data_IF_637989575837
#
_entry.id   IF_637989575837
#
_cell.length_a   1.000
_cell.length_b   1.000
_cell.length_c   1.000
_cell.angle_alpha   90.00
_cell.angle_beta   90.00
_cell.angle_gamma   90.00
#
_symmetry.space_group_name_H-M   'P 1'
#
loop_
_entity.id
_entity.type
_entity.pdbx_description
1 polymer ?
#
# COMPACT_ATOMS: atom_id res chain seq x y z
N UNK A 1 -2.47 4.39 27.17
CA UNK A 1 -1.05 5.19 26.96
C UNK A 1 -1.88 6.38 25.83
N UNK A 2 -1.91 7.10 26.39
CA UNK A 2 -2.30 9.18 25.44
C UNK A 2 -0.77 9.51 24.80
N UNK A 3 -0.64 10.14 24.10
CA UNK A 3 0.04 11.11 23.40
C UNK A 3 0.22 11.75 24.80
N UNK A 4 -0.27 12.34 25.55
CA UNK A 4 0.69 12.53 26.97
C UNK A 4 1.63 11.85 27.39
N UNK A 5 1.36 10.82 27.15
CA UNK A 5 2.55 10.12 28.00
C UNK A 5 3.77 9.40 27.33
N UNK A 6 3.54 9.73 26.28
CA UNK A 6 4.77 9.79 25.03
C UNK A 6 5.75 11.03 25.27
N UNK A 7 6.50 10.63 25.22
CA UNK A 7 7.76 11.53 25.75
C UNK A 7 8.05 12.79 23.85
N UNK A 8 7.31 12.21 23.54
CA UNK A 8 7.06 12.81 22.07
C UNK A 8 7.33 14.54 22.33
N UNK A 9 8.11 15.51 21.04
CA UNK A 9 8.32 16.52 21.14
C UNK A 9 6.65 17.26 20.48
N UNK A 10 6.56 18.55 21.07
CA UNK A 10 5.39 19.10 20.69
C UNK A 10 4.57 18.59 19.65
N UNK A 11 5.20 19.61 18.92
CA UNK A 11 5.31 19.31 17.49
C UNK A 11 4.87 18.12 16.74
N UNK A 12 5.86 17.13 17.00
CA UNK A 12 5.11 15.89 16.75
C UNK A 12 3.92 15.26 16.63
N UNK A 13 3.76 15.42 18.61
CA UNK A 13 2.45 14.80 19.36
C UNK A 13 1.22 15.73 18.92
N UNK A 14 1.48 16.98 18.29
CA UNK A 14 0.56 17.74 17.38
C UNK A 14 -0.14 16.86 16.24
N UNK A 15 0.83 16.73 15.52
CA UNK A 15 0.61 15.84 13.88
C UNK A 15 0.42 14.46 14.56
N UNK A 16 0.94 13.56 15.23
CA UNK A 16 0.03 12.05 15.45
C UNK A 16 -1.17 12.73 15.76
N UNK A 17 -1.24 13.61 16.83
CA UNK A 17 -2.89 13.97 17.52
C UNK A 17 -3.97 14.42 16.30
N UNK A 18 -3.49 15.13 15.61
CA UNK A 18 -4.35 15.47 14.28
C UNK A 18 -4.76 13.69 13.37
N UNK A 19 -3.53 13.36 12.82
CA UNK A 19 -3.26 12.33 12.19
C UNK A 19 -4.54 11.06 12.98
N UNK A 20 -4.64 10.80 14.57
CA UNK A 20 -5.41 10.21 14.63
C UNK A 20 -7.01 10.93 14.91
N UNK A 21 -7.22 12.05 14.83
CA UNK A 21 -8.77 12.58 14.74
C UNK A 21 -9.14 12.15 13.13
N UNK A 22 -8.03 12.62 12.45
CA UNK A 22 -8.45 12.39 11.02
C UNK A 22 -8.64 11.24 10.33
N UNK A 23 -8.22 10.09 10.86
CA UNK A 23 -7.95 8.62 10.44
C UNK A 23 -8.78 7.51 11.30
N UNK A 24 -9.18 8.21 12.24
CA UNK A 24 -9.89 7.94 13.57
C UNK A 24 -9.37 6.57 14.04
N UNK A 25 -7.91 6.76 14.60
CA UNK A 25 -7.07 5.46 15.06
C UNK A 25 -7.74 5.41 16.77
N UNK A 26 -7.50 3.88 16.99
CA UNK A 26 -7.92 3.27 18.10
C UNK A 26 -6.20 3.96 18.94
N UNK A 27 -6.41 3.83 20.21
CA UNK A 27 -5.18 4.10 20.99
C UNK A 27 -3.77 3.14 20.58
N UNK A 28 -4.53 1.83 20.15
CA UNK A 28 -3.41 0.89 19.82
C UNK A 28 -2.85 0.87 18.82
N UNK A 29 -3.41 1.25 17.80
CA UNK A 29 -3.03 1.70 16.07
C UNK A 29 -2.51 3.13 16.36
N UNK A 30 -2.79 3.85 17.15
CA UNK A 30 -1.69 5.41 17.21
C UNK A 30 -0.40 4.71 17.68
N UNK A 31 -0.75 3.82 18.41
CA UNK A 31 0.86 3.90 19.67
C UNK A 31 1.36 3.00 18.79
N UNK A 32 0.66 1.85 17.77
CA UNK A 32 1.61 1.02 16.63
C UNK A 32 2.76 2.58 15.39
N UNK A 33 1.85 3.43 15.36
CA UNK A 33 1.65 4.28 14.20
C UNK A 33 3.38 5.06 14.75
N UNK A 34 3.09 5.64 16.37
CA UNK A 34 4.27 6.00 16.70
C UNK A 34 5.48 4.99 16.87
N UNK A 35 5.30 4.33 16.95
CA UNK A 35 6.43 3.16 17.72
C UNK A 35 6.92 2.47 16.14
N UNK A 36 6.60 2.98 15.27
CA UNK A 36 6.78 2.37 13.66
C UNK A 36 6.98 3.74 13.11
N UNK A 37 7.20 5.00 13.56
CA UNK A 37 8.19 6.59 12.82
C UNK A 37 7.29 6.58 12.05
N UNK A 38 5.92 6.74 11.78
CA UNK A 38 5.29 6.77 10.49
C UNK A 38 5.44 8.25 10.49
N UNK A 39 5.71 9.18 11.40
CA UNK A 39 5.98 10.81 11.11
C UNK A 39 7.13 10.51 9.52
N UNK A 40 8.37 10.29 10.09
CA UNK A 40 9.61 10.51 9.67
C UNK A 40 9.23 9.48 8.07
N UNK A 41 8.45 8.52 7.82
CA UNK A 41 8.22 7.68 7.24
C UNK A 41 7.37 8.44 5.93
N UNK A 42 6.45 9.70 6.26
CA UNK A 42 5.37 9.92 5.59
C UNK A 42 6.00 10.98 5.06
N UNK A 43 6.80 11.58 5.91
CA UNK A 43 7.39 13.19 5.35
C UNK A 43 8.35 13.20 4.71
N UNK A 44 9.35 12.12 4.78
CA UNK A 44 10.76 11.66 4.00
C UNK A 44 10.85 12.12 2.74
N UNK A 45 11.94 13.37 2.64
CA UNK A 45 11.69 13.48 1.12
C UNK A 45 12.44 12.62 0.15
N UNK A 46 13.29 12.01 0.30
CA UNK A 46 13.80 10.75 -0.02
C UNK A 46 12.89 9.80 -1.17
N UNK A 47 11.46 10.11 -0.82
CA UNK A 47 10.40 9.05 -1.81
C UNK A 47 10.78 9.69 -3.32
N UNK A 48 11.10 8.16 -3.89
CA UNK A 48 10.96 7.97 -5.30
C UNK A 48 9.67 7.54 -6.16
N UNK A 49 9.17 8.74 -6.48
CA UNK A 49 7.96 8.78 -7.72
C UNK A 49 8.29 9.96 -8.37
N UNK A 50 7.26 10.01 -9.91
CA UNK A 50 6.83 10.57 -11.24
C UNK A 50 5.70 11.45 -10.40
N UNK A 51 4.83 11.30 -9.33
CA UNK A 51 3.47 11.69 -9.16
C UNK A 51 3.41 13.03 -9.73
N UNK A 52 4.43 14.48 -9.24
CA UNK A 52 4.63 15.77 -10.02
C UNK A 52 4.37 15.84 -11.44
N UNK A 53 4.64 14.87 -12.29
CA UNK A 53 5.11 15.06 -14.16
C UNK A 53 3.54 14.07 -14.50
N UNK A 54 3.09 13.01 -13.84
CA UNK A 54 1.66 12.65 -14.63
C UNK A 54 1.05 12.86 -13.53
N UNK A 55 0.88 13.52 -12.66
CA UNK A 55 -0.99 13.69 -12.18
C UNK A 55 -0.75 15.56 -11.91
N UNK A 56 -1.94 15.92 -11.64
CA UNK A 56 -2.36 17.52 -11.17
C UNK A 56 -1.90 17.71 -10.30
N UNK A 57 -1.65 19.01 -10.09
CA UNK A 57 -0.99 19.16 -8.73
C UNK A 57 -1.97 19.06 -7.04
N UNK A 58 -3.52 18.88 -7.47
CA UNK A 58 -3.96 18.33 -5.81
C UNK A 58 -3.83 16.89 -5.66
N UNK A 59 -3.37 16.27 -6.47
CA UNK A 59 -3.62 14.83 -6.58
C UNK A 59 -2.01 14.16 -6.86
N UNK A 60 -1.59 14.79 -7.20
CA UNK A 60 0.58 14.77 -6.88
C UNK A 60 1.09 14.80 -5.36
N UNK A 61 -0.25 15.78 -4.98
CA UNK A 61 0.54 16.35 -3.52
C UNK A 61 -0.24 15.38 -2.53
N UNK A 62 -1.54 15.04 -2.60
CA UNK A 62 -2.38 13.95 -2.27
C UNK A 62 -1.49 11.87 -2.31
N UNK A 63 -1.26 12.29 -3.68
CA UNK A 63 -0.31 10.70 -3.67
C UNK A 63 1.45 11.06 -3.18
N UNK A 64 1.87 11.88 -2.89
CA UNK A 64 2.85 11.75 -1.83
C UNK A 64 2.66 12.31 -0.94
N UNK A 65 1.70 12.69 -0.47
CA UNK A 65 0.92 12.44 1.03
C UNK A 65 1.37 11.51 1.35
N UNK A 66 0.09 10.34 0.86
CA UNK A 66 -0.03 9.21 1.33
C UNK A 66 0.97 7.84 1.24
N UNK A 67 2.02 8.04 0.20
CA UNK A 67 3.14 7.49 -0.28
C UNK A 67 3.61 7.55 0.91
N UNK A 68 4.33 6.31 1.76
CA UNK A 68 5.21 5.90 2.71
C UNK A 68 6.51 5.44 2.15
N UNK A 69 7.69 6.22 3.02
CA UNK A 69 9.01 5.01 2.86
C UNK A 69 9.51 5.03 3.92
N UNK A 70 10.06 4.05 4.53
CA UNK A 70 9.68 2.34 3.89
C UNK A 70 8.51 2.12 4.09
N UNK A 71 7.65 1.08 3.84
CA UNK A 71 6.16 0.60 4.37
C UNK A 71 7.03 -0.36 5.53
N UNK A 72 5.68 -0.67 6.46
CA UNK A 72 6.56 -1.69 8.04
C UNK A 72 5.15 -2.64 7.81
N UNK A 73 5.13 -3.62 7.22
CA UNK A 73 4.73 -4.83 7.59
C UNK A 73 4.76 -6.15 8.26
N UNK A 74 3.84 -6.35 9.30
CA UNK A 74 3.99 -7.61 10.24
C UNK A 74 3.55 -8.67 9.82
N UNK A 75 5.06 -9.51 9.85
CA UNK A 75 4.34 -10.96 9.01
C UNK A 75 4.94 -11.71 10.31
N UNK A 76 3.88 -11.85 11.27
CA UNK A 76 4.49 -12.38 12.62
C UNK A 76 3.75 -14.22 11.82
N UNK A 77 5.08 -15.06 11.72
CA UNK A 77 5.21 -16.32 11.44
C UNK A 77 6.00 -16.95 9.86
N UNK A 78 6.21 -15.46 9.47
CA UNK A 78 7.47 -15.66 8.65
C UNK A 78 8.62 -16.44 8.88
N UNK A 79 9.32 -17.15 8.42
CA UNK A 79 10.49 -18.10 8.84
C UNK A 79 11.66 -17.00 8.86
N UNK A 80 12.87 -16.77 9.77
CA UNK A 80 13.81 -16.08 9.11
C UNK A 80 14.35 -15.92 8.21
N UNK A 81 14.22 -17.72 7.35
CA UNK A 81 14.61 -18.20 6.40
C UNK A 81 13.86 -18.57 5.13
N UNK A 82 12.72 -17.88 5.43
CA UNK A 82 11.43 -18.09 4.34
C UNK A 82 12.67 -17.74 2.59
N UNK A 83 11.65 -18.46 1.42
CA UNK A 83 12.67 -18.20 0.42
C UNK A 83 11.78 -16.94 -0.30
N UNK A 84 11.72 -16.31 -1.11
CA UNK A 84 11.58 -14.97 -1.93
C UNK A 84 10.39 -15.42 -2.07
N UNK A 85 9.52 -16.05 -2.93
CA UNK A 85 8.23 -16.73 -3.03
C UNK A 85 7.36 -16.91 -1.94
N UNK A 86 7.31 -17.32 -1.01
CA UNK A 86 7.25 -17.78 0.51
C UNK A 86 6.74 -16.44 1.45
N UNK A 87 7.88 -15.06 1.01
CA UNK A 87 7.68 -13.58 1.43
C UNK A 87 6.37 -13.36 0.94
N UNK A 88 6.79 -12.98 -0.90
CA UNK A 88 5.12 -12.89 -1.59
C UNK A 88 4.09 -13.25 -1.52
N UNK A 89 3.86 -14.45 -1.11
CA UNK A 89 2.82 -14.84 -0.90
C UNK A 89 2.32 -14.81 0.19
N UNK A 90 3.16 -14.52 1.52
CA UNK A 90 2.38 -14.38 2.56
C UNK A 90 2.26 -12.75 2.89
N UNK A 91 2.70 -11.62 1.95
CA UNK A 91 2.56 -10.51 2.10
C UNK A 91 1.05 -10.44 1.11
N UNK A 92 0.93 -10.83 0.10
CA UNK A 92 -0.48 -11.20 -0.54
C UNK A 92 -1.32 -11.65 0.27
N UNK A 93 -1.33 -12.24 1.19
CA UNK A 93 -1.99 -13.24 2.53
C UNK A 93 -2.41 -11.95 3.21
N UNK A 94 -1.48 -11.45 3.64
CA UNK A 94 -1.66 -10.55 4.93
C UNK A 94 -2.56 -8.77 4.70
N UNK A 95 -3.71 -9.30 3.60
CA UNK A 95 -4.13 -7.79 2.78
C UNK A 95 -4.23 -6.93 4.04
N UNK A 96 -5.12 -7.66 5.03
CA UNK A 96 -5.25 -6.60 6.33
C UNK A 96 -4.05 -5.62 6.89
N UNK A 97 -2.92 -6.05 6.52
CA UNK A 97 -1.63 -5.76 7.10
C UNK A 97 -1.84 -4.01 6.62
N UNK A 98 -1.59 -4.72 4.81
CA UNK A 98 -1.90 -3.48 3.82
C UNK A 98 -2.55 -2.38 4.48
N UNK A 99 -4.12 -2.69 4.64
CA UNK A 99 -4.73 -1.58 4.69
C UNK A 99 -4.81 -0.90 6.07
N UNK A 100 -4.00 -1.62 7.07
CA UNK A 100 -3.68 -0.95 8.06
C UNK A 100 -2.59 -0.07 8.32
N UNK A 101 -1.38 -0.45 7.25
CA UNK A 101 -0.32 0.24 7.05
C UNK A 101 -0.62 1.52 5.52
N UNK A 102 -2.08 1.47 5.10
CA UNK A 102 -2.34 2.32 3.99
C UNK A 102 -2.76 3.65 5.38
N UNK A 103 -3.94 2.96 5.62
CA UNK A 103 -4.34 3.66 6.77
C UNK A 103 -6.06 4.00 6.32
N UNK A 104 -6.57 4.96 6.71
CA UNK A 104 -8.13 5.16 6.57
C UNK A 104 -8.05 5.93 4.68
N UNK A 105 -9.33 5.35 4.12
CA UNK A 105 -9.59 5.79 2.60
C UNK A 105 -8.66 5.20 1.89
N UNK A 106 -8.87 3.53 2.10
CA UNK A 106 -7.89 2.69 0.91
C UNK A 106 -9.72 1.42 1.13
N UNK A 107 -10.16 1.26 0.24
CA UNK A 107 -10.59 0.00 -0.19
C UNK A 107 -10.07 -0.99 -0.55
N UNK A 108 -10.14 -2.80 -0.04
CA UNK A 108 -9.51 -3.34 -0.59
C UNK A 108 -10.57 -4.03 -2.06
N UNK A 109 -10.11 -4.16 -3.15
CA UNK A 109 -10.64 -4.71 -4.16
C UNK A 109 -10.07 -5.76 -5.05
N UNK A 110 -9.24 -6.52 -4.93
CA UNK A 110 -8.74 -7.78 -5.27
C UNK A 110 -7.02 -7.83 -4.45
N UNK A 111 -6.93 -9.48 -4.99
CA UNK A 111 -5.69 -10.12 -5.32
C UNK A 111 -5.52 -10.87 -5.77
N UNK A 112 -3.98 -10.69 -6.30
CA UNK A 112 -3.86 -11.75 -7.18
C UNK A 112 -5.02 -11.62 -8.81
N UNK A 113 -5.20 -10.20 -8.77
CA UNK A 113 -6.50 -10.44 -9.90
C UNK A 113 -5.64 -11.18 -11.09
N UNK A 114 -6.67 -11.91 -11.74
CA UNK A 114 -6.37 -12.76 -12.76
C UNK A 114 -6.63 -11.68 -14.09
N UNK A 115 -5.59 -11.02 -15.10
CA UNK A 115 -6.42 -10.20 -16.02
C UNK A 115 -6.17 -11.17 -17.30
N UNK A 116 -6.89 -11.17 -18.49
CA UNK A 116 -6.59 -12.11 -19.93
C UNK A 116 -6.41 -10.30 -20.73
N UNK A 117 -4.73 -10.99 -21.27
CA UNK A 117 -4.70 -9.64 -22.05
C UNK A 117 -3.96 -10.62 -23.56
N UNK A 118 -4.92 -10.26 -24.72
CA UNK A 118 -4.90 -10.74 -25.50
C UNK A 118 -4.86 -12.47 -25.74
N UNK A 119 -4.07 -13.52 -25.85
CA UNK A 119 -3.94 -14.93 -25.63
C UNK A 119 -3.07 -15.16 -24.19
N UNK A 120 -2.85 -14.02 -23.39
CA UNK A 120 -1.63 -14.36 -22.18
C UNK A 120 -2.54 -13.92 -20.99
N UNK A 121 -2.49 -14.55 -19.66
CA UNK A 121 -2.75 -14.85 -18.44
C UNK A 121 -2.25 -13.79 -17.62
N UNK A 122 -2.59 -12.83 -16.86
CA UNK A 122 -1.66 -12.16 -15.98
C UNK A 122 -2.02 -11.61 -14.46
N UNK A 123 -1.78 -11.17 -13.68
CA UNK A 123 -1.93 -11.73 -11.97
C UNK A 123 -1.24 -10.48 -11.52
N UNK A 124 -2.13 -8.95 -11.25
CA UNK A 124 -2.03 -8.60 -10.20
C UNK A 124 -1.92 -8.51 -8.88
N UNK A 125 -0.24 -8.12 -8.08
CA UNK A 125 -0.70 -8.47 -6.63
C UNK A 125 -1.35 -8.07 -5.91
N UNK A 126 -1.82 -6.96 -6.23
CA UNK A 126 -2.79 -6.32 -5.04
C UNK A 126 -3.39 -5.20 -5.70
N UNK A 127 -4.58 -5.15 -5.76
CA UNK A 127 -5.36 -3.72 -6.01
C UNK A 127 -6.10 -3.20 -5.14
N UNK A 128 -5.92 -2.21 -5.00
CA UNK A 128 -6.96 -1.25 -3.88
C UNK A 128 -7.32 0.22 -4.64
N UNK A 129 -8.37 0.51 -3.58
CA UNK A 129 -8.97 2.01 -4.35
C UNK A 129 -8.95 3.33 -3.23
N UNK A 130 -8.61 4.08 -3.52
CA UNK A 130 -7.95 4.91 -2.87
C UNK A 130 -9.34 6.19 -3.08
N UNK A 131 -10.34 6.49 -1.70
CA UNK A 131 -11.14 7.01 -1.82
C UNK A 131 -10.89 8.65 -1.89
N UNK A 132 -9.93 8.98 -0.79
CA UNK A 132 -9.66 10.47 -1.54
C UNK A 132 -9.29 10.82 -2.38
N UNK A 133 -8.16 9.84 -3.22
CA UNK A 133 -7.48 9.67 -4.61
C UNK A 133 -8.49 10.01 -5.84
N UNK A 134 -9.93 9.27 -5.43
CA UNK A 134 -10.72 8.34 -6.36
C UNK A 134 -10.17 7.77 -7.59
N UNK A 135 -9.22 6.90 -6.58
CA UNK A 135 -8.30 5.89 -8.02
C UNK A 135 -8.04 5.09 -7.65
N UNK A 136 -7.61 4.08 -8.38
CA UNK A 136 -7.09 2.18 -7.91
C UNK A 136 -5.86 2.77 -7.99
N UNK A 137 -5.05 1.86 -6.99
CA UNK A 137 -3.78 1.48 -6.46
C UNK A 137 -3.66 -0.24 -6.65
N UNK A 138 -2.83 0.20 -7.68
CA UNK A 138 -1.63 -1.55 -7.78
C UNK A 138 -0.59 -1.30 -7.33
N UNK A 139 -0.41 -2.57 -6.47
CA UNK A 139 0.50 -3.01 -6.05
C UNK A 139 1.25 -3.76 -6.12
N UNK A 140 2.27 -4.00 -6.61
CA UNK A 140 3.46 -5.17 -7.05
C UNK A 140 4.39 -5.52 -5.85
N UNK A 141 4.46 -6.10 -5.56
CA UNK A 141 5.78 -6.74 -3.95
C UNK A 141 6.40 -7.64 -4.54
N UNK A 142 7.80 -7.47 -4.66
CA UNK A 142 9.36 -7.59 -4.61
C UNK A 142 9.78 -7.80 -3.63
N UNK A 143 10.08 -9.69 -3.38
CA UNK A 143 11.13 -9.82 -2.15
C UNK A 143 12.73 -9.79 -2.29
N UNK A 144 12.64 -9.05 -3.42
CA UNK A 144 14.62 -8.31 -4.18
C UNK A 144 14.31 -7.21 -3.73
N UNK A 145 15.45 -6.91 -3.92
CA UNK A 145 15.95 -5.40 -4.18
C UNK A 145 15.33 -5.07 -5.59
N UNK A 146 14.80 -3.40 -5.47
CA UNK A 146 14.26 -2.79 -6.75
C UNK A 146 15.51 -2.76 -7.81
N UNK A 147 14.95 -3.21 -9.02
CA UNK A 147 15.25 -4.05 -10.62
C UNK A 147 14.34 -2.82 -11.71
N UNK A 148 14.92 -2.18 -12.40
CA UNK A 148 14.35 -0.93 -13.62
C UNK A 148 13.17 -2.19 -14.32
N UNK A 149 13.35 -3.38 -14.55
CA UNK A 149 12.04 -4.05 -15.08
C UNK A 149 10.93 -4.16 -14.51
N UNK A 150 10.86 -3.89 -13.08
CA UNK A 150 9.86 -4.20 -12.14
C UNK A 150 9.04 -2.81 -12.22
N UNK A 151 9.41 -1.85 -12.68
CA UNK A 151 8.80 -0.49 -13.11
C UNK A 151 7.92 -1.01 -14.50
N UNK A 152 8.65 -1.24 -15.38
CA UNK A 152 8.24 -1.61 -16.48
C UNK A 152 6.77 -3.12 -16.62
N UNK A 153 6.96 -3.73 -15.72
CA UNK A 153 5.67 -4.65 -15.44
C UNK A 153 4.36 -3.83 -14.29
N UNK A 154 5.24 -3.19 -13.60
CA UNK A 154 4.27 -2.35 -12.70
C UNK A 154 3.03 -1.36 -13.65
N UNK A 155 4.01 -0.82 -14.77
CA UNK A 155 3.18 0.05 -15.87
C UNK A 155 2.70 -0.31 -16.98
N UNK A 156 2.56 -1.94 -17.32
CA UNK A 156 1.49 -2.32 -17.70
C UNK A 156 0.30 -2.85 -17.13
N UNK A 157 0.27 -3.23 -15.73
CA UNK A 157 -0.75 -3.67 -14.85
C UNK A 157 -1.42 -2.20 -14.64
N UNK A 158 -0.95 -1.23 -13.98
CA UNK A 158 -1.54 0.29 -14.39
C UNK A 158 -2.46 0.24 -15.74
N UNK A 159 -2.22 0.29 -16.92
CA UNK A 159 -2.87 0.10 -18.34
C UNK A 159 -3.74 -0.38 -18.00
N UNK A 160 -3.62 -1.99 -17.70
CA UNK A 160 -4.81 -2.37 -17.81
C UNK A 160 -5.76 -2.55 -16.98
N UNK A 161 -5.95 -2.19 -15.67
CA UNK A 161 -6.29 -1.47 -14.69
C UNK A 161 -6.97 -0.69 -15.31
N UNK A 162 -6.55 0.64 -15.94
CA UNK A 162 -7.14 1.66 -16.63
C UNK A 162 -8.20 1.20 -17.39
N UNK A 163 -7.56 0.23 -18.10
CA UNK A 163 -8.94 -0.10 -19.36
C UNK A 163 -9.83 -1.10 -18.66
N UNK A 164 -9.38 -2.26 -18.17
CA UNK A 164 -10.76 -2.81 -16.98
C UNK A 164 -12.15 -2.72 -15.92
N UNK A 165 -11.11 -1.84 -14.99
CA UNK A 165 -11.80 -1.34 -13.68
C UNK A 165 -12.38 -0.07 -14.02
N UNK A 166 -11.33 1.02 -14.19
CA UNK A 166 -11.35 2.17 -14.09
C UNK A 166 -12.79 2.98 -14.42
N UNK A 167 -13.32 3.43 -13.73
CA UNK A 167 -14.31 4.28 -14.62
C UNK A 167 -14.63 5.44 -14.76
N UNK A 168 -15.51 5.79 -15.56
CA UNK A 168 -15.60 7.35 -16.23
C UNK A 168 -15.44 8.55 -15.01
N UNK A 169 -15.77 8.28 -13.76
CA UNK A 169 -15.41 9.61 -12.98
C UNK A 169 -13.70 9.43 -11.57
N UNK A 170 -13.29 7.83 -12.20
CA UNK A 170 -12.09 7.86 -11.31
C UNK A 170 -10.94 8.79 -11.96
N UNK A 171 -9.80 8.83 -10.99
CA UNK A 171 -8.57 9.42 -11.54
C UNK A 171 -7.82 8.14 -11.83
N UNK A 172 -6.68 8.56 -12.89
CA UNK A 172 -5.99 7.86 -13.58
C UNK A 172 -5.31 6.70 -12.11
N UNK A 173 -5.23 5.42 -12.91
CA UNK A 173 -4.65 4.54 -11.54
C UNK A 173 -3.08 4.73 -10.84
N UNK A 174 -3.05 4.32 -9.94
CA UNK A 174 -1.41 4.92 -9.96
C UNK A 174 -0.79 3.42 -9.08
N UNK A 175 0.37 3.36 -9.76
CA UNK A 175 1.35 2.34 -9.15
C UNK A 175 1.87 2.45 -8.25
N UNK A 176 1.96 1.23 -7.18
CA UNK A 176 2.91 1.21 -6.15
C UNK A 176 3.76 -0.14 -6.42
N UNK A 177 5.41 0.27 -6.39
CA UNK A 177 6.39 -0.41 -6.25
C UNK A 177 7.18 -1.45 -5.21
N UNK A 178 6.81 -2.09 -4.06
CA UNK A 178 7.12 -2.48 -3.26
C UNK A 178 8.43 -3.51 -3.21
N UNK A 179 9.47 -2.72 -2.42
CA UNK A 179 10.75 -3.62 -3.00
C UNK A 179 11.99 -3.90 -1.15
N UNK A 180 12.51 -4.43 -1.09
CA UNK A 180 13.48 -5.09 0.07
C UNK A 180 14.20 -3.74 0.15
N UNK A 181 14.84 -3.74 -0.66
CA UNK A 181 15.57 -2.38 -0.94
C UNK A 181 15.72 -1.40 -2.65
N UNK A 182 16.02 -0.22 -2.37
CA UNK A 182 16.49 0.40 -3.55
C UNK A 182 17.23 1.14 -3.58
N UNK A 183 18.02 1.46 -4.70
CA UNK A 183 19.30 2.64 -5.02
C UNK A 183 18.25 3.54 -6.12
N UNK A 184 18.30 5.03 -5.26
CA UNK A 184 16.99 6.06 -5.53
C UNK A 184 17.28 6.84 -6.54
N UNK A 185 18.71 6.44 -6.80
CA UNK A 185 19.09 6.97 -8.03
C UNK A 185 18.87 6.00 -9.67
N UNK A 186 19.17 4.84 -9.60
CA UNK A 186 18.61 3.48 -10.25
C UNK A 186 16.85 4.14 -10.21
N UNK A 187 15.79 4.07 -9.47
CA UNK A 187 14.59 4.11 -9.28
C UNK A 187 14.19 5.36 -10.08
N UNK A 188 15.26 6.50 -9.79
CA UNK A 188 14.83 7.77 -10.26
C UNK A 188 14.56 7.70 -12.16
N UNK A 189 15.90 7.35 -12.48
CA UNK A 189 15.88 6.66 -14.24
C UNK A 189 15.34 6.04 -14.52
N UNK A 190 14.74 4.98 -13.64
CA UNK A 190 13.47 3.79 -14.51
C UNK A 190 12.22 4.53 -14.49
N UNK A 191 11.86 5.42 -13.34
CA UNK A 191 10.75 6.06 -14.13
C UNK A 191 10.59 7.51 -14.84
N UNK A 192 11.74 7.77 -15.55
CA UNK A 192 12.39 8.27 -16.55
C UNK A 192 11.02 8.31 -17.60
N UNK A 193 10.42 8.99 -18.17
CA UNK A 193 9.73 8.66 -19.44
C UNK A 193 8.38 7.84 -19.28
N UNK A 194 8.09 7.45 -18.25
CA UNK A 194 6.97 6.74 -17.73
C UNK A 194 5.80 8.13 -18.01
N UNK A 195 4.44 7.74 -18.57
CA UNK A 195 3.42 8.58 -18.42
C UNK A 195 2.55 8.28 -17.74
N UNK A 196 2.33 6.99 -16.38
CA UNK A 196 1.76 6.64 -15.30
C UNK A 196 1.98 6.86 -14.43
N UNK A 197 1.30 7.19 -13.31
CA UNK A 197 1.99 7.63 -12.03
C UNK A 197 2.48 6.74 -11.20
N UNK A 198 3.81 6.43 -10.76
CA UNK A 198 4.62 5.45 -10.27
C UNK A 198 5.43 5.58 -8.57
N UNK A 199 5.02 5.11 -7.75
CA UNK A 199 5.74 5.17 -6.28
C UNK A 199 6.71 3.97 -6.46
N UNK A 200 7.80 4.12 -6.38
CA UNK A 200 8.76 3.08 -5.67
C UNK A 200 9.09 3.72 -4.48
N UNK A 201 8.76 2.44 -3.25
CA UNK A 201 9.11 2.25 -1.93
C UNK A 201 10.07 1.34 -1.27
N UNK A 202 10.43 1.34 -0.08
CA UNK A 202 10.91 -0.16 0.38
C UNK A 202 9.92 0.15 1.16
N UNK A 203 9.78 -1.71 1.89
CA UNK A 203 9.38 -1.75 2.76
C UNK A 203 9.92 -2.85 3.98
N UNK A 204 9.34 -3.42 5.06
CA UNK A 204 10.54 -3.19 6.23
C UNK A 204 9.42 -4.81 6.74
N UNK A 205 10.40 -5.44 7.01
CA UNK A 205 8.81 -6.40 8.03
C UNK A 205 9.58 -6.58 9.60
N UNK A 206 8.52 -5.82 10.53
CA UNK A 206 8.58 -5.67 11.77
C UNK A 206 7.79 -6.87 12.61
N UNK A 207 7.62 -6.76 13.79
CA UNK A 207 6.88 -6.93 14.81
C UNK A 207 6.00 -5.71 15.50
N UNK A 208 6.15 -4.71 15.16
CA UNK A 208 5.13 -4.27 15.52
C UNK A 208 4.10 -4.04 15.70
N UNK A 209 2.96 -4.27 14.95
CA UNK A 209 1.68 -4.97 15.32
C UNK A 209 1.55 -5.65 16.82
N UNK A 210 0.44 -4.92 17.63
CA UNK A 210 0.04 -5.69 18.93
C UNK A 210 -0.54 -7.07 18.89
N UNK A 211 -0.10 -8.27 19.32
CA UNK A 211 -1.11 -9.47 19.42
C UNK A 211 -2.13 -9.01 19.17
N UNK A 212 -3.24 -8.42 20.13
CA UNK A 212 -4.53 -8.04 20.54
C UNK A 212 -4.95 -7.70 19.36
N UNK A 213 -4.40 -6.80 18.06
CA UNK A 213 -5.08 -6.33 16.84
C UNK A 213 -5.17 -7.10 16.10
N UNK A 214 -4.08 -8.06 16.08
CA UNK A 214 -3.69 -9.43 15.36
C UNK A 214 -5.38 -10.42 15.52
N UNK A 215 -5.57 -10.57 16.70
CA UNK A 215 -6.85 -11.34 16.82
C UNK A 215 -8.05 -10.47 16.40
N UNK A 216 -8.36 -9.01 16.51
CA UNK A 216 -9.31 -8.53 16.34
C UNK A 216 -9.38 -8.16 14.48
N UNK A 217 -8.84 -8.16 13.93
CA UNK A 217 -8.89 -8.29 12.58
C UNK A 217 -9.22 -8.97 11.68
N UNK A 218 -10.51 -9.39 10.71
CA UNK A 218 -10.77 -10.62 9.75
C UNK A 218 -9.23 -11.00 8.97
N UNK A 219 -9.54 -12.14 8.65
CA UNK A 219 -8.40 -12.75 7.81
C UNK A 219 -8.65 -12.45 6.75
N UNK A 220 -8.11 -12.45 5.33
CA UNK A 220 -8.29 -12.63 4.09
C UNK A 220 -9.77 -13.42 3.83
N UNK A 221 -9.06 -14.35 3.91
CA UNK A 221 -10.13 -15.85 3.79
C UNK A 221 -11.78 -15.36 4.52
N UNK A 222 -11.75 -15.00 5.64
CA UNK A 222 -12.70 -14.45 5.75
C UNK A 222 -14.08 -13.17 5.53
N UNK A 223 -12.93 -12.12 4.94
CA UNK A 223 -13.24 -11.35 4.20
C UNK A 223 -13.97 -11.65 3.04
N UNK A 224 -13.25 -12.71 2.07
CA UNK A 224 -13.77 -13.27 0.92
C UNK A 224 -14.92 -14.28 0.99
N UNK A 225 -14.98 -14.91 2.04
CA UNK A 225 -16.23 -16.08 2.08
C UNK A 225 -17.05 -14.57 2.70
N UNK A 226 -17.19 -13.57 3.61
CA UNK A 226 -18.17 -12.65 3.68
C UNK A 226 -18.89 -12.51 2.64
N UNK A 227 -17.65 -12.24 1.55
CA UNK A 227 -18.06 -10.82 0.25
C UNK A 227 -18.99 -11.96 -0.57
N UNK A 228 -18.41 -13.26 -0.75
CA UNK A 228 -19.20 -14.02 -1.53
C UNK A 228 -20.24 -14.62 -0.86
N UNK A 229 -20.52 -14.79 0.32
CA UNK A 229 -21.78 -14.81 0.85
C UNK A 229 -22.72 -13.81 1.02
N UNK A 230 -22.29 -12.64 0.68
CA UNK A 230 -23.31 -11.39 -0.25
C UNK A 230 -23.60 -11.89 -1.49
N UNK A 231 -23.04 -12.23 -1.94
CA UNK A 231 -23.07 -12.09 -3.58
C UNK A 231 -23.90 -13.32 -3.90
N UNK A 232 -24.36 -14.39 -3.15
CA UNK A 232 -24.98 -15.80 -3.51
C UNK A 232 -26.63 -15.15 -2.85
N UNK A 233 -26.25 -14.11 -1.89
CA UNK A 233 -28.03 -14.13 -1.26
C UNK A 233 -28.73 -12.61 -2.07
N UNK A 234 -28.48 -12.40 -3.27
CA UNK A 234 -29.08 -11.73 -4.25
C UNK A 234 -29.58 -12.91 -5.39
N UNK A 235 -31.10 -13.34 -4.89
CA UNK A 235 -31.76 -13.71 -6.66
C UNK A 235 -32.32 -12.69 -6.80
N UNK A 236 -32.10 -12.64 -8.52
CA UNK A 236 -33.05 -11.71 -9.53
C UNK A 236 -34.51 -11.67 -8.68
#
# INVERSE_FOLDING_TARGET
MTILDSSLPLGLSYWYTKQSIEMGWSSNVLKMQIDSDLYSRQISNNKVNNFTTTLPAPQSDLANYLLKDPYIFDLAGAKEKADERDIEEQLVKHVTHYLLEMGNGFAFVARQKHFQVGNSDFFADLILYSIPLHAYIVIELKATPFKPEYAGQLNFYINVVDDKLRGEHDNKTIGLLLCRGKDEVVAQYALSGYDQPIGISDYQLSKAIPEKLKSALPSVEEVEEELASFLDKDPQ
#
